data_IF_798879685813
#
_entry.id   IF_798879685813
#
_cell.length_a   1.000
_cell.length_b   1.000
_cell.length_c   1.000
_cell.angle_alpha   90.00
_cell.angle_beta   90.00
_cell.angle_gamma   90.00
#
_symmetry.space_group_name_H-M   'P 1'
#
loop_
_entity.id
_entity.type
_entity.pdbx_description
1 polymer ?
#
# COMPACT_ATOMS: atom_id res chain seq x y z
N UNK A 1 98.59 -7.84 29.21
CA UNK A 1 99.24 -8.28 27.86
C UNK A 1 97.98 -8.60 27.20
N UNK A 2 97.77 -7.65 26.16
CA UNK A 2 98.90 -7.78 24.70
C UNK A 2 97.91 -8.45 23.92
N UNK A 3 97.02 -8.39 22.69
CA UNK A 3 97.33 -8.34 21.42
C UNK A 3 98.16 -9.34 20.51
N UNK A 4 97.60 -9.17 19.50
CA UNK A 4 96.41 -9.33 19.18
C UNK A 4 96.26 -10.41 17.77
N UNK A 5 96.17 -10.31 16.24
CA UNK A 5 95.07 -10.25 15.16
C UNK A 5 94.88 -11.70 14.05
N UNK A 6 93.92 -11.18 13.35
CA UNK A 6 94.69 -11.26 11.61
C UNK A 6 93.11 -11.89 11.05
N UNK A 7 93.13 -11.21 9.64
CA UNK A 7 92.07 -11.98 8.74
C UNK A 7 93.09 -12.81 7.62
N UNK A 8 92.91 -13.21 6.48
CA UNK A 8 92.01 -12.40 5.91
C UNK A 8 91.14 -13.17 4.28
N UNK A 9 90.37 -12.70 3.68
CA UNK A 9 90.62 -12.87 2.07
C UNK A 9 90.05 -14.19 1.76
N UNK A 10 89.14 -14.59 0.68
CA UNK A 10 88.77 -13.93 -0.89
C UNK A 10 87.84 -13.79 -1.07
N UNK A 11 87.15 -13.54 -2.07
CA UNK A 11 86.70 -14.11 -3.28
C UNK A 11 85.05 -13.34 -3.96
N UNK A 12 85.36 -12.82 -5.23
CA UNK A 12 83.94 -12.33 -5.77
C UNK A 12 83.69 -13.08 -7.02
N UNK A 13 82.99 -12.32 -8.20
CA UNK A 13 81.39 -11.93 -8.16
C UNK A 13 80.54 -12.94 -9.00
N UNK A 14 79.63 -12.79 -9.28
CA UNK A 14 78.48 -12.93 -10.97
C UNK A 14 76.89 -12.65 -10.68
N UNK A 15 76.73 -11.63 -11.60
CA UNK A 15 75.09 -11.77 -12.11
C UNK A 15 75.02 -12.46 -12.88
N UNK A 16 73.87 -12.72 -13.71
CA UNK A 16 72.66 -11.98 -13.15
C UNK A 16 71.26 -13.04 -13.67
N UNK A 17 69.86 -12.36 -13.55
CA UNK A 17 68.52 -12.55 -13.47
C UNK A 17 68.57 -13.80 -14.69
N UNK A 18 66.98 -14.56 -14.28
CA UNK A 18 65.90 -14.31 -15.24
C UNK A 18 64.49 -14.06 -14.24
N UNK A 19 63.32 -13.47 -15.00
CA UNK A 19 61.83 -12.92 -14.97
C UNK A 19 61.07 -14.18 -15.72
N UNK A 20 60.17 -14.41 -15.12
CA UNK A 20 59.23 -14.48 -16.33
C UNK A 20 57.35 -15.88 -15.43
N UNK A 21 56.51 -15.31 -15.41
CA UNK A 21 55.46 -16.38 -15.01
C UNK A 21 53.76 -15.79 -14.73
N UNK A 22 53.14 -15.39 -15.16
CA UNK A 22 51.46 -15.11 -14.67
C UNK A 22 50.93 -16.46 -14.02
N UNK A 23 50.41 -16.15 -12.56
CA UNK A 23 49.68 -17.57 -12.04
C UNK A 23 48.18 -17.15 -12.29
N UNK A 24 47.02 -18.10 -13.06
CA UNK A 24 46.13 -17.89 -13.32
C UNK A 24 44.93 -17.46 -11.96
N UNK A 25 43.71 -17.07 -12.16
CA UNK A 25 42.57 -17.19 -10.87
C UNK A 25 41.90 -18.32 -11.12
N UNK A 26 41.67 -18.40 -9.96
CA UNK A 26 40.77 -19.14 -9.54
C UNK A 26 39.90 -19.60 -8.06
N UNK A 27 38.98 -18.81 -7.98
CA UNK A 27 37.85 -19.28 -6.77
C UNK A 27 38.75 -18.92 -5.07
N UNK A 28 38.02 -18.04 -4.08
CA UNK A 28 37.79 -17.92 -2.72
C UNK A 28 37.38 -19.21 -1.98
N UNK A 29 37.65 -19.80 -1.22
CA UNK A 29 37.17 -20.79 0.14
C UNK A 29 36.66 -19.33 1.21
N UNK A 30 35.51 -19.98 1.78
CA UNK A 30 35.00 -19.59 3.02
C UNK A 30 35.93 -18.78 3.67
N UNK A 31 35.24 -17.79 4.49
CA UNK A 31 35.14 -16.99 5.86
C UNK A 31 34.76 -15.93 6.16
N UNK A 32 33.93 -15.87 7.46
CA UNK A 32 33.28 -14.60 8.02
C UNK A 32 34.73 -13.83 8.49
N UNK A 33 34.36 -12.49 8.48
CA UNK A 33 34.76 -11.67 9.44
C UNK A 33 34.12 -10.68 10.11
N UNK A 34 33.70 -10.93 11.40
CA UNK A 34 34.37 -10.75 12.77
C UNK A 34 34.23 -8.69 12.59
N UNK A 35 33.14 -8.18 13.39
CA UNK A 35 33.53 -6.64 13.94
C UNK A 35 34.56 -6.32 14.65
N UNK A 36 35.21 -5.67 13.52
CA UNK A 36 36.03 -4.61 14.14
C UNK A 36 36.18 -3.32 14.00
N UNK A 37 36.03 -2.40 15.06
CA UNK A 37 36.16 -0.83 14.62
C UNK A 37 37.89 -0.75 14.31
N UNK A 38 38.04 -0.54 13.43
CA UNK A 38 39.58 -0.09 12.66
C UNK A 38 39.48 1.58 12.65
N UNK A 39 40.39 2.26 13.65
CA UNK A 39 40.22 3.47 13.63
C UNK A 39 40.70 3.85 11.93
N UNK A 40 40.53 5.56 11.65
CA UNK A 40 40.59 6.14 9.76
C UNK A 40 42.34 6.18 9.91
N UNK A 41 42.57 5.87 9.07
CA UNK A 41 43.93 5.31 8.12
C UNK A 41 43.70 6.85 7.54
N UNK A 42 44.25 8.00 7.61
CA UNK A 42 44.24 9.25 6.89
C UNK A 42 45.14 9.06 5.57
N UNK A 43 44.56 8.65 4.80
CA UNK A 43 44.57 8.63 3.27
C UNK A 43 45.08 9.85 2.85
N UNK A 44 46.68 9.78 2.78
CA UNK A 44 47.61 11.11 1.97
C UNK A 44 46.45 12.08 0.86
N UNK A 45 46.80 12.89 0.83
CA UNK A 45 45.88 13.96 -0.20
C UNK A 45 46.60 13.96 -1.36
N UNK A 46 45.88 13.39 -2.29
CA UNK A 46 46.25 13.90 -3.80
C UNK A 46 46.02 14.92 -3.91
N UNK A 47 46.82 16.00 -4.93
CA UNK A 47 47.03 17.36 -4.92
C UNK A 47 46.11 17.31 -5.93
N UNK A 48 45.13 18.28 -5.43
CA UNK A 48 43.52 18.94 -6.17
C UNK A 48 44.18 19.47 -7.46
N UNK A 49 43.50 19.42 -8.61
CA UNK A 49 43.77 19.36 -10.09
C UNK A 49 42.63 20.69 -9.92
N UNK A 50 42.93 22.03 -10.87
CA UNK A 50 42.04 22.96 -10.88
C UNK A 50 40.19 22.69 -11.77
N UNK A 51 39.63 22.73 -10.57
CA UNK A 51 38.29 23.16 -10.32
C UNK A 51 37.52 23.06 -11.91
N UNK A 52 37.66 21.75 -12.23
CA UNK A 52 36.52 21.41 -13.88
C UNK A 52 35.14 21.28 -13.30
N UNK A 53 34.30 21.94 -14.26
CA UNK A 53 32.68 21.81 -14.36
C UNK A 53 32.92 20.67 -14.06
N UNK A 54 31.91 19.98 -13.58
CA UNK A 54 30.95 18.87 -13.35
C UNK A 54 30.17 18.75 -14.46
N UNK A 55 30.48 17.77 -15.62
CA UNK A 55 29.68 17.58 -16.48
C UNK A 55 28.24 17.53 -16.02
N UNK A 56 27.51 18.09 -17.41
CA UNK A 56 25.96 18.61 -16.77
C UNK A 56 25.40 17.37 -17.37
N UNK A 57 23.81 17.82 -16.41
CA UNK A 57 23.26 16.64 -16.61
C UNK A 57 22.90 15.98 -17.55
N UNK A 58 22.99 14.89 -17.95
CA UNK A 58 22.28 14.42 -19.25
C UNK A 58 23.82 13.58 -20.08
N UNK A 59 24.78 14.15 -19.96
CA UNK A 59 25.92 13.86 -20.98
C UNK A 59 26.08 12.64 -21.03
N UNK A 60 26.81 12.05 -22.09
CA UNK A 60 27.13 10.40 -22.36
C UNK A 60 28.66 10.35 -21.18
N UNK A 61 28.44 8.99 -20.62
CA UNK A 61 29.93 9.00 -19.82
C UNK A 61 29.89 9.21 -17.62
N UNK A 62 28.73 9.60 -17.76
CA UNK A 62 28.19 10.43 -15.83
C UNK A 62 27.94 8.61 -15.86
N UNK A 63 28.39 8.36 -14.54
CA UNK A 63 27.52 7.17 -14.32
C UNK A 63 26.49 7.51 -13.42
N UNK A 64 25.37 7.28 -13.43
CA UNK A 64 24.18 7.85 -12.72
C UNK A 64 24.61 7.52 -11.68
N UNK A 65 24.33 8.78 -10.18
CA UNK A 65 24.81 8.83 -9.42
C UNK A 65 24.24 7.82 -8.16
N UNK A 66 24.43 7.38 -7.05
CA UNK A 66 23.20 6.13 -6.54
C UNK A 66 22.69 6.84 -6.48
N UNK A 67 21.11 5.93 -6.66
CA UNK A 67 20.19 6.24 -6.60
C UNK A 67 19.91 6.02 -4.97
N UNK A 68 19.25 7.21 -4.63
CA UNK A 68 19.39 7.56 -2.76
C UNK A 68 17.99 6.26 -2.69
N UNK A 69 18.37 5.20 -1.83
CA UNK A 69 17.57 4.11 -1.37
C UNK A 69 16.15 4.96 -0.57
N UNK A 70 15.08 4.68 -0.84
CA UNK A 70 13.71 5.10 -0.66
C UNK A 70 14.12 5.15 0.98
N UNK A 71 13.91 6.62 1.60
CA UNK A 71 13.94 6.45 2.79
C UNK A 71 12.91 5.85 3.85
N UNK A 72 12.01 5.03 2.94
CA UNK A 72 11.23 4.05 3.64
C UNK A 72 10.90 3.21 3.09
N UNK A 73 10.86 1.92 3.71
CA UNK A 73 10.19 0.28 3.31
C UNK A 73 9.24 0.25 4.29
N UNK A 74 8.17 -1.14 3.61
CA UNK A 74 6.98 -1.83 4.23
C UNK A 74 7.81 -2.24 5.31
N UNK A 75 9.12 -3.00 5.55
CA UNK A 75 9.41 -3.86 6.19
C UNK A 75 8.94 -5.40 6.12
N UNK A 76 9.17 -6.33 7.25
CA UNK A 76 8.60 -7.64 7.26
C UNK A 76 7.35 -7.67 7.31
N UNK A 77 6.76 -9.32 7.19
CA UNK A 77 5.42 -9.90 8.04
C UNK A 77 6.11 -9.96 9.64
N UNK A 78 4.76 -9.46 10.06
CA UNK A 78 5.33 -9.66 11.81
C UNK A 78 3.74 -10.18 12.46
N UNK A 79 3.70 -10.90 13.61
CA UNK A 79 2.46 -11.35 14.06
C UNK A 79 1.16 -10.69 14.08
N UNK A 80 1.59 -9.59 14.40
CA UNK A 80 0.20 -8.60 14.10
C UNK A 80 -0.36 -8.31 13.25
N UNK A 81 0.36 -8.25 11.75
CA UNK A 81 -0.19 -8.52 10.90
C UNK A 81 -1.17 -9.72 9.94
N UNK A 82 -0.85 -11.02 11.05
CA UNK A 82 -1.85 -12.36 11.25
C UNK A 82 -2.63 -11.89 11.76
N UNK A 83 -2.59 -10.94 12.87
CA UNK A 83 -3.79 -10.88 13.30
C UNK A 83 -5.29 -10.11 12.55
N UNK A 84 -4.31 -9.19 12.35
CA UNK A 84 -5.16 -8.15 11.55
C UNK A 84 -6.19 -8.76 10.27
N UNK A 85 -5.54 -9.40 9.85
CA UNK A 85 -5.93 -10.50 8.19
C UNK A 85 -7.09 -11.71 8.78
N UNK A 86 -6.55 -12.19 9.77
CA UNK A 86 -7.57 -13.13 10.38
C UNK A 86 -8.99 -12.51 11.19
N UNK A 87 -9.04 -11.43 12.10
CA UNK A 87 -9.51 -10.39 12.21
C UNK A 87 -10.68 -9.92 11.05
N UNK A 88 -9.79 -9.73 10.18
CA UNK A 88 -10.67 -9.07 8.63
C UNK A 88 -11.40 -10.49 8.42
N UNK A 89 -10.93 -11.25 8.34
CA UNK A 89 -11.69 -12.53 7.60
C UNK A 89 -12.46 -13.04 8.63
N UNK A 90 -12.17 -13.08 9.47
CA UNK A 90 -13.42 -13.44 10.77
C UNK A 90 -14.84 -12.63 10.72
N UNK A 91 -14.35 -11.16 10.84
CA UNK A 91 -15.37 -10.54 11.00
C UNK A 91 -15.61 -9.75 10.07
N UNK A 92 -15.54 -9.77 8.76
CA UNK A 92 -15.86 -9.37 7.32
C UNK A 92 -16.47 -10.39 6.19
N UNK A 93 -15.55 -11.77 6.76
CA UNK A 93 -16.03 -12.85 5.20
C UNK A 93 -16.16 -14.03 5.67
N UNK A 94 -16.14 -13.91 7.12
CA UNK A 94 -17.06 -15.37 8.00
C UNK A 94 -18.34 -14.91 8.83
N UNK A 95 -18.88 -13.44 8.51
CA UNK A 95 -19.69 -12.81 9.41
C UNK A 95 -19.87 -13.10 10.83
N UNK A 96 -18.76 -13.06 11.84
CA UNK A 96 -18.06 -13.17 13.01
C UNK A 96 -19.00 -11.87 13.76
N UNK A 97 -18.96 -10.52 12.51
CA UNK A 97 -19.57 -8.90 13.59
C UNK A 97 -21.08 -9.28 13.78
N UNK A 98 -21.82 -10.08 13.31
CA UNK A 98 -23.16 -10.64 13.57
C UNK A 98 -23.07 -10.88 15.01
N UNK A 99 -22.71 -12.08 15.32
CA UNK A 99 -23.05 -12.68 16.58
C UNK A 99 -22.09 -11.82 17.98
N UNK A 100 -21.41 -11.32 17.44
CA UNK A 100 -20.58 -10.17 17.94
C UNK A 100 -21.56 -9.15 18.48
N UNK A 101 -21.98 -8.72 17.56
CA UNK A 101 -22.88 -7.69 17.85
C UNK A 101 -24.36 -8.03 18.74
N UNK A 102 -24.77 -9.19 18.35
CA UNK A 102 -25.80 -9.53 19.23
C UNK A 102 -24.93 -9.92 20.39
N UNK A 103 -24.03 -10.22 20.44
CA UNK A 103 -23.91 -10.42 22.06
C UNK A 103 -23.49 -9.24 23.02
N UNK A 104 -23.00 -8.40 22.25
CA UNK A 104 -23.09 -6.81 23.14
C UNK A 104 -23.93 -6.30 23.27
N UNK A 105 -25.39 -6.61 23.00
CA UNK A 105 -26.10 -6.10 22.90
C UNK A 105 -26.79 -5.11 21.92
N UNK A 106 -25.77 -4.80 20.87
CA UNK A 106 -25.76 -3.56 20.08
C UNK A 106 -27.07 -4.17 18.69
N UNK A 107 -27.53 -5.47 18.48
CA UNK A 107 -28.42 -5.52 17.56
C UNK A 107 -29.58 -6.84 18.04
N UNK A 108 -31.04 -6.55 17.63
CA UNK A 108 -31.24 -7.83 18.14
C UNK A 108 -31.17 -9.34 18.05
N UNK A 109 -31.16 -10.08 19.57
CA UNK A 109 -30.77 -11.66 19.40
C UNK A 109 -31.77 -12.63 18.73
N UNK A 110 -32.67 -11.76 17.80
CA UNK A 110 -33.61 -12.35 17.39
C UNK A 110 -33.49 -11.87 15.61
N UNK A 111 -33.36 -12.74 15.08
CA UNK A 111 -33.67 -12.60 13.62
C UNK A 111 -34.71 -11.80 12.93
N UNK A 112 -36.00 -12.47 13.12
CA UNK A 112 -37.27 -11.91 12.90
C UNK A 112 -37.19 -10.28 13.30
N UNK A 113 -36.81 -9.93 13.98
CA UNK A 113 -36.71 -8.20 14.57
C UNK A 113 -35.03 -7.46 14.10
N UNK A 114 -34.52 -8.16 12.89
CA UNK A 114 -33.48 -7.73 12.60
C UNK A 114 -33.56 -6.76 11.67
N UNK A 115 -33.60 -5.65 11.65
CA UNK A 115 -33.71 -4.58 10.42
C UNK A 115 -31.97 -4.63 9.32
N UNK A 116 -32.46 -5.28 8.38
CA UNK A 116 -31.19 -5.23 7.47
C UNK A 116 -30.07 -4.28 7.42
N UNK A 117 -31.19 -3.00 7.08
CA UNK A 117 -30.61 -1.76 6.42
C UNK A 117 -29.84 -1.14 8.00
N UNK A 118 -30.27 -0.66 8.93
CA UNK A 118 -29.98 -0.12 10.34
C UNK A 118 -28.94 -1.36 11.41
N UNK A 119 -29.98 -2.27 11.20
CA UNK A 119 -28.81 -3.16 12.07
C UNK A 119 -27.59 -3.74 11.57
N UNK A 120 -27.70 -4.20 9.75
CA UNK A 120 -26.42 -4.55 9.24
C UNK A 120 -25.13 -3.22 9.30
N UNK A 121 -25.83 -1.94 8.81
CA UNK A 121 -24.70 -0.81 9.13
C UNK A 121 -24.08 -0.71 10.57
N UNK A 122 -24.53 -1.26 11.49
CA UNK A 122 -24.35 -1.20 13.16
C UNK A 122 -23.18 -2.39 13.41
N UNK A 123 -23.55 -3.85 12.90
CA UNK A 123 -22.42 -4.69 12.52
C UNK A 123 -21.02 -4.30 11.81
N UNK A 124 -21.96 -3.68 10.78
CA UNK A 124 -20.49 -3.00 9.65
C UNK A 124 -19.46 -2.15 10.43
N UNK A 125 -20.08 -0.96 11.51
CA UNK A 125 -19.39 -0.14 11.77
C UNK A 125 -18.39 -0.71 13.04
N UNK A 126 -19.29 -1.92 13.72
CA UNK A 126 -18.38 -2.49 14.94
C UNK A 126 -17.29 -3.12 14.27
N UNK A 127 -17.61 -3.50 13.31
CA UNK A 127 -16.52 -4.74 12.65
C UNK A 127 -15.28 -3.74 12.15
N UNK A 128 -15.68 -2.94 11.59
CA UNK A 128 -14.55 -1.73 11.36
C UNK A 128 -14.06 -1.23 12.27
N UNK A 129 -14.49 -0.82 13.03
CA UNK A 129 -14.42 -0.06 14.44
C UNK A 129 -13.13 -0.45 15.37
N UNK A 130 -13.36 -2.15 15.37
CA UNK A 130 -12.41 -2.95 15.79
C UNK A 130 -10.99 -3.18 15.06
N UNK A 131 -11.35 -3.30 13.63
CA UNK A 131 -10.32 -3.60 12.60
C UNK A 131 -9.38 -2.19 12.40
N UNK A 132 -9.75 -1.31 12.43
CA UNK A 132 -9.62 -0.11 12.40
C UNK A 132 -8.51 0.20 14.23
N UNK A 133 -8.94 0.11 15.01
CA UNK A 133 -8.16 -0.49 16.18
C UNK A 133 -6.94 -1.06 16.39
N UNK A 134 -7.03 -1.98 15.83
CA UNK A 134 -6.52 -3.08 15.11
C UNK A 134 -5.72 -3.01 14.42
N UNK A 135 -5.38 -1.81 13.00
CA UNK A 135 -4.55 -1.66 12.29
C UNK A 135 -3.76 -0.55 12.93
N UNK A 136 -4.75 0.39 13.50
CA UNK A 136 -3.68 1.22 14.25
C UNK A 136 -2.66 0.97 15.23
N UNK A 137 -3.17 -0.12 15.80
CA UNK A 137 -2.06 -0.85 16.94
C UNK A 137 -0.94 -0.88 16.72
N UNK A 138 -1.21 -2.02 15.32
CA UNK A 138 -0.41 -3.02 14.65
C UNK A 138 0.95 -2.13 13.69
N UNK A 139 0.11 -0.49 13.26
CA UNK A 139 0.88 -0.20 11.96
C UNK A 139 0.48 1.04 11.78
N UNK A 140 0.61 1.83 13.83
CA UNK A 140 0.78 3.17 13.37
C UNK A 140 2.01 3.85 12.95
N UNK A 141 2.96 3.05 13.48
CA UNK A 141 4.20 3.46 13.24
C UNK A 141 4.64 3.53 11.52
N UNK A 142 4.64 2.46 10.72
CA UNK A 142 4.49 1.96 9.30
C UNK A 142 3.79 3.78 8.88
N UNK A 143 2.56 3.64 9.08
CA UNK A 143 1.66 4.64 8.68
C UNK A 143 2.27 5.82 8.68
N UNK A 144 2.86 6.26 9.85
CA UNK A 144 3.49 7.62 10.13
C UNK A 144 4.67 7.92 9.66
N UNK A 145 5.61 7.31 9.16
CA UNK A 145 6.71 7.28 9.07
C UNK A 145 6.96 7.15 7.28
N UNK A 146 5.66 6.32 6.69
CA UNK A 146 5.67 5.99 5.60
C UNK A 146 5.25 7.93 4.71
N UNK A 147 4.58 8.59 5.81
CA UNK A 147 3.84 10.10 5.63
C UNK A 147 5.39 10.87 5.00
N UNK A 148 6.81 10.63 5.06
CA UNK A 148 7.75 11.06 4.83
C UNK A 148 7.83 11.43 3.32
N UNK A 149 7.23 10.53 2.92
CA UNK A 149 7.17 11.03 1.18
C UNK A 149 6.85 12.54 0.56
N UNK A 150 5.80 13.05 1.34
CA UNK A 150 5.70 14.26 1.61
C UNK A 150 7.29 15.41 1.65
N UNK A 151 7.94 14.90 2.33
CA UNK A 151 9.33 15.91 2.50
C UNK A 151 9.94 16.28 1.13
N UNK A 152 10.12 15.26 0.31
CA UNK A 152 10.04 15.63 -1.12
C UNK A 152 9.22 16.23 -1.87
N UNK A 153 8.79 17.12 -2.92
CA UNK A 153 7.90 17.70 -3.52
C UNK A 153 6.51 17.34 -2.90
N UNK A 154 6.23 18.12 -2.07
CA UNK A 154 5.24 18.02 -1.39
C UNK A 154 3.72 18.03 -2.31
N UNK A 155 3.74 19.84 -3.03
CA UNK A 155 2.73 20.51 -3.61
C UNK A 155 2.35 19.76 -4.54
N UNK A 156 3.25 18.93 -5.94
CA UNK A 156 2.54 18.08 -6.75
C UNK A 156 2.42 16.78 -6.11
N UNK A 157 2.95 16.12 -5.06
CA UNK A 157 2.10 14.79 -4.09
C UNK A 157 0.93 15.55 -3.92
N UNK A 158 0.13 16.51 -3.25
CA UNK A 158 -0.95 17.07 -3.03
C UNK A 158 -1.54 17.01 -3.44
N UNK A 159 -1.52 18.14 -4.93
CA UNK A 159 -2.45 17.83 -5.87
C UNK A 159 -2.46 17.01 -7.20
N UNK A 160 -1.70 15.48 -6.99
CA UNK A 160 -1.79 14.72 -7.25
C UNK A 160 -3.41 13.95 -6.70
N UNK A 161 -3.59 14.08 -5.20
CA UNK A 161 -4.72 13.30 -4.87
C UNK A 161 -5.57 13.55 -5.70
N UNK A 162 -6.10 14.94 -5.75
CA UNK A 162 -7.55 15.62 -6.64
C UNK A 162 -6.99 15.34 -8.63
N UNK A 163 -6.12 14.89 -8.69
CA UNK A 163 -6.03 14.62 -10.16
C UNK A 163 -5.92 13.39 -10.64
N UNK A 164 -5.77 12.51 -9.25
CA UNK A 164 -5.96 10.83 -9.57
C UNK A 164 -7.68 10.68 -9.71
N UNK A 165 -8.11 11.33 -8.61
CA UNK A 165 -10.25 11.29 -8.37
C UNK A 165 -10.09 11.69 -9.61
N UNK A 166 -9.60 12.73 -10.33
CA UNK A 166 -10.49 13.54 -11.38
C UNK A 166 -10.30 12.58 -12.84
N UNK A 167 -9.36 11.81 -13.18
CA UNK A 167 -8.90 10.60 -13.97
C UNK A 167 -9.50 9.81 -13.53
N UNK A 168 -9.75 9.21 -12.70
CA UNK A 168 -10.44 8.46 -12.18
C UNK A 168 -12.27 8.36 -13.03
N UNK A 169 -12.33 9.43 -12.50
CA UNK A 169 -13.88 9.90 -13.46
C UNK A 169 -14.07 9.90 -14.65
N UNK A 170 -13.16 10.17 -15.20
CA UNK A 170 -12.74 10.30 -17.02
C UNK A 170 -12.62 9.03 -17.05
N UNK A 171 -11.99 8.39 -16.71
CA UNK A 171 -12.34 6.57 -17.25
C UNK A 171 -12.91 6.05 -16.85
N UNK A 172 -14.18 6.33 -16.46
CA UNK A 172 -15.44 5.63 -15.78
C UNK A 172 -16.52 6.12 -16.67
N UNK A 173 -16.36 7.18 -16.90
CA UNK A 173 -17.20 8.11 -18.00
C UNK A 173 -16.85 7.83 -19.24
N UNK A 174 -15.69 7.05 -19.59
CA UNK A 174 -15.45 7.05 -21.05
C UNK A 174 -15.66 5.40 -20.98
N UNK A 175 -15.07 4.68 -20.20
CA UNK A 175 -15.54 2.80 -20.24
C UNK A 175 -16.88 3.07 -19.92
N UNK A 176 -17.65 3.56 -19.32
CA UNK A 176 -19.06 3.25 -19.44
C UNK A 176 -19.84 3.88 -20.75
N UNK A 177 -19.44 5.13 -21.50
CA UNK A 177 -19.99 5.47 -22.51
C UNK A 177 -19.84 4.12 -23.83
N UNK A 178 -18.59 3.12 -23.18
CA UNK A 178 -18.87 2.18 -24.30
C UNK A 178 -19.69 1.22 -24.14
N UNK A 179 -19.56 0.65 -22.70
CA UNK A 179 -20.05 -0.38 -22.37
C UNK A 179 -21.93 -0.68 -22.23
N UNK A 180 -22.44 0.81 -21.75
CA UNK A 180 -23.47 0.72 -21.02
C UNK A 180 -23.70 1.76 -19.90
N UNK A 181 -24.74 2.53 -19.57
CA UNK A 181 -24.81 3.28 -18.40
C UNK A 181 -24.86 2.31 -16.94
N UNK A 182 -24.01 2.26 -16.03
CA UNK A 182 -24.40 2.05 -14.72
C UNK A 182 -25.36 2.51 -14.77
N UNK A 183 -26.34 1.77 -14.01
CA UNK A 183 -27.99 1.84 -13.65
C UNK A 183 -27.00 1.77 -11.95
N UNK A 184 -27.96 2.41 -10.63
CA UNK A 184 -27.21 2.68 -9.64
C UNK A 184 -26.96 1.61 -8.81
N UNK A 185 -25.69 1.45 -8.60
CA UNK A 185 -25.17 0.30 -8.26
C UNK A 185 -25.55 -0.61 -7.20
N UNK A 186 -25.88 -1.37 -6.57
CA UNK A 186 -26.51 -2.38 -5.82
C UNK A 186 -25.73 -1.71 -4.38
N UNK A 187 -24.29 -1.19 -4.62
CA UNK A 187 -23.38 -0.52 -3.33
C UNK A 187 -23.91 0.56 -3.25
N UNK A 188 -24.25 1.77 -4.24
CA UNK A 188 -24.51 3.09 -4.13
C UNK A 188 -25.72 3.06 -3.74
N UNK A 189 -26.94 2.01 -3.94
CA UNK A 189 -28.00 2.42 -3.68
C UNK A 189 -28.27 1.81 -2.10
N UNK A 190 -27.29 0.92 -1.88
CA UNK A 190 -27.20 0.41 -0.15
C UNK A 190 -26.43 1.61 0.70
N UNK A 191 -25.55 2.51 -0.03
CA UNK A 191 -25.43 3.26 0.46
C UNK A 191 -26.28 4.77 1.25
N UNK A 192 -27.00 4.68 -0.32
CA UNK A 192 -27.83 5.26 -0.03
C UNK A 192 -29.17 5.30 1.09
N UNK A 193 -29.82 4.28 1.12
CA UNK A 193 -30.50 3.18 1.70
C UNK A 193 -30.03 3.90 3.66
N UNK A 194 -28.57 3.77 3.44
CA UNK A 194 -27.99 3.31 4.96
C UNK A 194 -27.40 5.12 5.29
N UNK A 195 -27.42 5.75 4.44
CA UNK A 195 -27.10 7.20 4.85
C UNK A 195 -28.07 8.16 5.29
N UNK A 196 -29.53 7.45 4.85
CA UNK A 196 -30.84 7.93 5.30
C UNK A 196 -30.87 7.41 6.84
N UNK A 197 -30.63 6.33 7.34
CA UNK A 197 -30.56 5.90 8.80
C UNK A 197 -29.79 6.40 9.99
N UNK A 198 -28.48 6.00 9.10
CA UNK A 198 -27.70 6.26 10.03
C UNK A 198 -27.26 7.63 10.31
N UNK A 199 -26.15 7.91 11.78
CA UNK A 199 -25.51 9.22 11.81
C UNK A 199 -24.62 9.87 11.00
N UNK A 200 -24.48 10.94 9.92
CA UNK A 200 -24.00 11.18 9.21
C UNK A 200 -22.62 10.97 10.17
N UNK A 201 -22.10 11.41 10.97
CA UNK A 201 -20.74 11.66 12.10
C UNK A 201 -20.11 9.90 11.47
N UNK A 202 -21.07 9.07 12.06
CA UNK A 202 -20.60 8.13 12.41
C UNK A 202 -20.17 7.58 10.54
N UNK A 203 -21.15 7.83 9.52
CA UNK A 203 -21.13 7.27 8.13
C UNK A 203 -19.48 7.76 7.76
N UNK A 204 -19.12 8.86 7.89
CA UNK A 204 -18.16 9.52 7.76
C UNK A 204 -16.65 8.77 8.25
N UNK A 205 -17.02 8.81 9.78
CA UNK A 205 -15.96 8.48 10.02
C UNK A 205 -15.71 6.81 10.06
N UNK A 206 -16.83 5.94 9.30
CA UNK A 206 -16.37 4.95 9.09
C UNK A 206 -16.12 4.79 7.60
N UNK A 207 -16.62 5.14 6.31
CA UNK A 207 -16.51 5.23 5.24
C UNK A 207 -14.92 6.05 4.79
N UNK A 208 -14.68 7.16 4.66
CA UNK A 208 -13.83 8.33 4.69
C UNK A 208 -12.38 8.18 5.65
N UNK A 209 -12.77 6.81 6.37
CA UNK A 209 -11.21 7.35 7.67
C UNK A 209 -11.30 5.50 7.95
N UNK A 210 -12.23 4.95 8.09
CA UNK A 210 -11.95 3.34 8.81
C UNK A 210 -11.55 2.80 8.26
N UNK A 211 -12.64 2.64 6.88
CA UNK A 211 -12.35 1.61 5.35
C UNK A 211 -11.05 1.70 4.86
N UNK A 212 -10.76 2.95 4.59
CA UNK A 212 -9.58 3.43 3.83
C UNK A 212 -8.50 2.93 4.23
N UNK A 213 -8.39 2.99 5.79
CA UNK A 213 -7.05 2.89 6.98
C UNK A 213 -7.22 1.01 6.46
N UNK A 214 -8.19 0.13 6.91
CA UNK A 214 -8.19 -0.91 7.14
C UNK A 214 -7.70 -1.76 5.47
N UNK A 215 -8.42 -1.30 4.51
CA UNK A 215 -8.27 -1.71 3.16
C UNK A 215 -7.03 -1.85 2.71
N UNK A 216 -6.41 0.05 2.73
CA UNK A 216 -4.89 0.12 2.15
C UNK A 216 -3.86 -0.64 2.94
N UNK A 217 -4.39 -0.90 4.17
CA UNK A 217 -3.09 -1.76 5.09
C UNK A 217 -3.39 -2.84 4.53
N UNK A 218 -4.36 -3.37 4.35
CA UNK A 218 -4.27 -5.65 3.78
C UNK A 218 -3.80 -5.49 2.19
N UNK A 219 -4.62 -4.38 1.12
CA UNK A 219 -4.01 -4.38 0.15
C UNK A 219 -2.96 -4.26 -0.59
N UNK A 220 -2.48 -2.70 -0.31
CA UNK A 220 -1.66 -2.10 -0.56
C UNK A 220 -0.41 -2.57 0.69
N UNK A 221 0.11 -2.08 2.04
CA UNK A 221 0.91 -2.96 2.90
C UNK A 221 1.31 -3.36 3.23
N UNK A 222 0.53 -4.62 3.15
CA UNK A 222 0.71 -6.55 3.08
C UNK A 222 0.84 -7.05 1.75
N UNK A 223 -0.18 -7.10 0.98
CA UNK A 223 -0.35 -7.56 -0.26
C UNK A 223 0.35 -7.34 -0.92
N UNK A 224 0.62 -6.36 -1.54
CA UNK A 224 1.82 -5.35 -2.42
C UNK A 224 3.30 -5.36 -1.68
N UNK A 225 3.19 -4.16 -0.24
CA UNK A 225 4.30 -3.95 0.10
C UNK A 225 4.92 -4.75 0.90
N UNK A 226 4.79 -5.43 1.82
CA UNK A 226 5.44 -6.41 2.53
C UNK A 226 5.47 -7.89 0.93
N UNK A 227 4.40 -8.34 0.55
CA UNK A 227 4.74 -9.86 -0.04
C UNK A 227 5.68 -9.62 -1.23
N UNK A 228 5.93 -8.39 -2.03
CA UNK A 228 7.12 -8.13 -2.72
C UNK A 228 8.58 -8.29 -2.74
N UNK A 229 8.70 -8.40 -1.48
CA UNK A 229 9.85 -8.98 -0.85
C UNK A 229 10.21 -10.47 -0.90
N UNK A 230 9.23 -11.41 -1.81
CA UNK A 230 9.51 -12.70 -1.83
C UNK A 230 8.44 -12.57 -3.36
N UNK A 231 8.27 -11.97 -4.12
CA UNK A 231 7.25 -11.98 -5.51
C UNK A 231 7.09 -10.64 -6.30
N UNK A 232 7.11 -10.73 -7.37
CA UNK A 232 6.89 -9.32 -8.23
C UNK A 232 6.10 -8.74 -8.15
N UNK A 233 6.29 -7.33 -7.64
CA UNK A 233 5.58 -6.11 -7.35
C UNK A 233 4.84 -6.05 -8.03
N UNK A 234 4.63 -6.14 -9.27
CA UNK A 234 3.45 -6.39 -10.44
C UNK A 234 2.45 -7.76 -10.51
N UNK A 235 2.87 -8.32 -9.90
CA UNK A 235 2.01 -9.78 -9.93
C UNK A 235 1.80 -9.18 -8.25
N UNK A 236 1.75 -9.05 -7.27
CA UNK A 236 1.16 -8.34 -6.18
C UNK A 236 0.51 -7.05 -6.76
N UNK A 237 0.37 -6.33 -7.76
CA UNK A 237 -0.45 -5.59 -7.96
C UNK A 237 -1.66 -6.10 -8.87
N UNK A 238 -1.67 -6.56 -9.88
CA UNK A 238 -2.77 -7.34 -9.62
C UNK A 238 -3.30 -8.31 -9.48
N UNK A 239 -2.92 -9.10 -8.34
CA UNK A 239 -3.14 -9.78 -7.58
C UNK A 239 -4.52 -9.10 -6.07
N UNK A 240 -3.55 -7.51 -6.08
CA UNK A 240 -4.35 -6.66 -5.01
C UNK A 240 -5.32 -6.07 -5.83
N UNK A 241 -5.37 -6.01 -7.07
CA UNK A 241 -6.34 -4.78 -7.99
C UNK A 241 -7.66 -6.15 -7.60
N UNK A 242 -6.94 -7.01 -8.24
CA UNK A 242 -8.65 -8.40 -8.52
C UNK A 242 -9.14 -8.40 -7.43
N UNK A 243 -8.26 -9.05 -6.02
CA UNK A 243 -8.96 -9.18 -4.56
C UNK A 243 -10.30 -8.10 -4.26
N UNK A 244 -9.18 -6.92 -4.68
CA UNK A 244 -9.82 -5.47 -4.09
C UNK A 244 -11.25 -5.65 -4.50
N UNK A 245 -11.18 -5.53 -5.81
CA UNK A 245 -12.90 -5.50 -7.06
C UNK A 245 -13.56 -6.48 -6.43
N UNK A 246 -13.06 -7.91 -6.25
CA UNK A 246 -14.10 -9.01 -6.07
C UNK A 246 -14.49 -9.00 -4.86
N UNK A 247 -13.82 -8.63 -3.54
CA UNK A 247 -14.32 -8.72 -2.38
C UNK A 247 -15.66 -7.32 -2.47
N UNK A 248 -15.87 -6.15 -3.07
CA UNK A 248 -16.77 -5.14 -3.24
C UNK A 248 -18.06 -5.85 -3.59
N UNK A 249 -17.83 -7.21 -4.29
CA UNK A 249 -19.17 -7.64 -4.99
C UNK A 249 -19.50 -9.44 -3.92
N UNK A 250 -18.66 -9.35 -2.88
CA UNK A 250 -19.22 -10.36 -1.78
C UNK A 250 -20.58 -9.94 -1.17
N UNK A 251 -20.68 -8.42 -0.64
CA UNK A 251 -22.06 -8.31 0.08
C UNK A 251 -23.23 -8.33 -1.49
N UNK A 252 -22.87 -8.19 -2.50
CA UNK A 252 -24.00 -8.76 -3.62
C UNK A 252 -24.22 -10.29 -3.75
N UNK A 253 -23.72 -10.92 -2.56
CA UNK A 253 -24.21 -12.55 -3.17
C UNK A 253 -23.04 -12.85 -4.15
N UNK A 254 -21.77 -12.31 -4.57
CA UNK A 254 -20.91 -12.76 -5.88
C UNK A 254 -21.47 -12.50 -6.93
N UNK A 255 -22.92 -11.70 -6.76
CA UNK A 255 -23.49 -11.20 -8.13
C UNK A 255 -22.32 -10.27 -8.85
N UNK A 256 -21.71 -10.75 -9.98
CA UNK A 256 -20.93 -10.09 -10.97
C UNK A 256 -21.82 -9.47 -11.69
N UNK A 257 -21.06 -7.60 -12.00
CA UNK A 257 -22.19 -7.09 -12.82
C UNK A 257 -20.29 -6.56 -13.66
N UNK A 258 -19.93 -6.55 -14.86
CA UNK A 258 -19.22 -5.57 -15.24
C UNK A 258 -19.64 -3.98 -15.34
N UNK A 259 -20.50 -3.83 -15.42
CA UNK A 259 -20.81 -2.13 -15.57
C UNK A 259 -20.13 -1.49 -14.18
N UNK A 260 -21.03 -2.18 -13.02
CA UNK A 260 -20.37 -1.94 -11.39
C UNK A 260 -19.24 -2.50 -11.29
N UNK A 261 -18.40 -2.93 -11.92
CA UNK A 261 -17.31 -3.33 -11.58
C UNK A 261 -16.37 -2.45 -12.32
N UNK A 262 -16.33 -1.39 -13.11
CA UNK A 262 -15.50 -0.48 -13.75
C UNK A 262 -14.79 1.00 -12.61
N UNK A 263 -16.11 1.27 -12.13
CA UNK A 263 -15.28 2.57 -10.58
C UNK A 263 -14.39 1.68 -9.83
N UNK A 264 -15.00 0.24 -8.98
CA UNK A 264 -14.03 -0.61 -8.02
C UNK A 264 -12.50 -0.61 -8.65
N UNK A 265 -12.43 -1.77 -10.14
CA UNK A 265 -11.75 -2.02 -10.99
C UNK A 265 -10.18 -0.31 -11.05
N UNK A 266 -10.97 0.77 -11.42
CA UNK A 266 -10.04 1.95 -11.95
C UNK A 266 -9.91 2.68 -10.51
N UNK A 267 -10.65 2.57 -9.55
CA UNK A 267 -9.94 2.98 -8.20
C UNK A 267 -8.79 1.80 -7.48
N UNK A 268 -9.14 1.25 -7.50
CA UNK A 268 -7.85 0.07 -7.59
C UNK A 268 -6.76 -0.16 -8.02
N UNK A 269 -6.87 0.44 -9.64
CA UNK A 269 -5.26 0.54 -10.47
C UNK A 269 -4.97 1.78 -9.90
N UNK A 270 -5.81 3.19 -9.97
CA UNK A 270 -5.47 4.03 -9.61
C UNK A 270 -4.66 4.52 -8.36
N UNK A 271 -5.47 3.83 -7.10
CA UNK A 271 -4.77 4.08 -6.02
C UNK A 271 -3.32 2.90 -6.10
N UNK A 272 -3.01 1.44 -6.57
CA UNK A 272 -2.17 1.12 -6.30
C UNK A 272 -1.03 1.00 -6.70
N UNK A 273 -1.04 1.59 -8.54
CA UNK A 273 -0.29 2.29 -9.22
C UNK A 273 0.49 3.32 -8.32
N UNK A 274 -0.52 4.15 -8.15
CA UNK A 274 0.08 5.63 -7.06
C UNK A 274 0.87 5.00 -5.92
N UNK A 275 0.71 4.42 -5.42
CA UNK A 275 1.31 3.82 -4.21
C UNK A 275 2.75 3.26 -4.50
N UNK A 276 2.44 2.04 -5.86
CA UNK A 276 3.89 2.05 -6.09
C UNK A 276 5.07 3.21 -6.52
N UNK A 277 4.03 4.36 -7.11
CA UNK A 277 4.83 5.31 -7.95
C UNK A 277 5.22 6.14 -6.55
N UNK A 278 4.59 6.27 -5.39
CA UNK A 278 5.03 6.97 -4.34
C UNK A 278 5.99 6.32 -3.22
N UNK A 279 6.50 5.24 -3.80
CA UNK A 279 7.40 4.51 -3.04
C UNK A 279 6.83 3.87 -2.17
N UNK A 280 5.93 2.91 -2.38
CA UNK A 280 4.76 1.89 -1.34
C UNK A 280 4.76 2.87 -0.01
N UNK A 281 4.39 4.25 -0.07
CA UNK A 281 3.84 4.63 0.70
C UNK A 281 2.34 4.42 1.35
N UNK A 282 2.17 3.83 2.16
CA UNK A 282 1.08 3.44 3.11
C UNK A 282 0.26 4.70 3.34
N UNK A 283 0.80 5.78 4.27
CA UNK A 283 -0.22 6.96 4.22
C UNK A 283 -0.71 7.37 3.04
N UNK A 284 0.36 7.56 2.15
CA UNK A 284 -0.06 8.31 0.61
C UNK A 284 -1.43 7.80 -0.46
N UNK A 285 -0.80 6.24 -0.16
CA UNK A 285 -2.17 5.38 -0.15
C UNK A 285 -3.92 5.54 0.30
N UNK A 286 -3.72 5.64 1.62
CA UNK A 286 -4.58 5.76 2.65
C UNK A 286 -5.48 7.17 2.33
N UNK A 287 -4.33 8.58 2.18
CA UNK A 287 -5.05 9.88 1.92
C UNK A 287 -5.58 9.96 0.52
N UNK A 288 -5.12 9.39 -0.55
CA UNK A 288 -6.08 8.88 -1.93
C UNK A 288 -7.33 8.39 -1.84
N UNK A 289 -7.21 7.67 -0.95
CA UNK A 289 -8.17 6.60 -0.97
C UNK A 289 -9.59 7.27 0.45
N UNK A 290 -8.95 8.12 1.06
CA UNK A 290 -9.86 8.97 2.03
C UNK A 290 -10.25 10.01 0.83
N UNK A 291 -9.45 10.45 0.16
CA UNK A 291 -9.77 11.31 -0.76
C UNK A 291 -10.79 11.28 -1.73
N UNK A 292 -11.09 9.98 -2.09
CA UNK A 292 -12.01 9.25 -3.35
C UNK A 292 -13.50 9.44 -2.18
N UNK A 293 -13.13 8.64 -1.14
CA UNK A 293 -14.11 8.45 -0.41
C UNK A 293 -15.03 9.66 0.24
N UNK A 294 -14.19 10.42 0.71
CA UNK A 294 -14.52 11.89 1.45
C UNK A 294 -15.81 12.39 0.27
N UNK A 295 -15.06 12.59 -1.23
CA UNK A 295 -15.71 13.45 -2.03
C UNK A 295 -16.79 12.42 -2.73
N UNK A 296 -17.20 11.38 -2.81
CA UNK A 296 -18.65 10.80 -2.81
C UNK A 296 -19.23 10.72 -1.61
N UNK A 297 -19.00 10.77 -0.60
CA UNK A 297 -19.77 11.05 0.95
C UNK A 297 -20.41 12.73 0.59
N UNK A 298 -19.23 13.43 0.57
CA UNK A 298 -19.84 14.57 0.23
C UNK A 298 -20.80 15.05 -1.39
N UNK A 299 -20.77 14.21 -1.99
CA UNK A 299 -21.25 13.97 -2.79
C UNK A 299 -22.64 14.10 -2.44
N UNK A 300 -23.16 12.79 -1.62
CA UNK A 300 -24.25 12.09 -1.78
C UNK A 300 -24.75 13.06 -0.40
N UNK A 301 -24.60 13.57 0.38
CA UNK A 301 -24.91 14.54 1.54
C UNK A 301 -25.00 15.75 1.50
N UNK A 302 -24.21 16.40 -0.01
CA UNK A 302 -24.31 17.91 -0.03
C UNK A 302 -25.19 18.19 -1.29
N UNK A 303 -24.91 17.04 -2.44
CA UNK A 303 -24.79 17.75 -3.68
C UNK A 303 -26.11 16.84 -4.43
N UNK A 304 -26.42 15.26 -3.92
CA UNK A 304 -27.42 14.31 -4.25
C UNK A 304 -29.20 15.36 -4.03
N UNK A 305 -29.42 15.37 -2.59
CA UNK A 305 -30.20 16.38 -2.11
C UNK A 305 -31.15 16.96 -2.76
N UNK A 306 -30.11 17.52 -3.55
CA UNK A 306 -29.88 19.31 -4.38
C UNK A 306 -30.43 18.90 -6.16
N UNK A 307 -30.05 17.83 -6.69
CA UNK A 307 -30.45 17.31 -7.80
C UNK A 307 -32.27 16.90 -7.84
N UNK A 308 -32.82 17.48 -8.96
CA UNK A 308 -34.37 17.14 -9.40
C UNK A 308 -34.48 15.63 -9.39
N UNK A 309 -35.40 15.32 -8.98
CA UNK A 309 -35.97 14.00 -9.24
C UNK A 309 -36.39 13.70 -10.62
N UNK A 310 -35.23 13.29 -11.48
CA UNK A 310 -35.37 13.43 -12.69
C UNK A 310 -35.78 12.00 -13.48
N UNK A 311 -35.42 11.03 -12.43
CA UNK A 311 -35.04 9.17 -13.10
C UNK A 311 -36.75 8.78 -12.34
N UNK A 312 -37.32 8.02 -12.98
CA UNK A 312 -38.39 7.47 -12.17
C UNK A 312 -38.43 6.47 -11.66
N UNK A 313 -39.23 6.47 -10.52
CA UNK A 313 -39.42 5.78 -9.03
C UNK A 313 -38.63 4.65 -9.60
N UNK A 314 -37.92 3.98 -8.84
CA UNK A 314 -37.20 2.38 -9.15
C UNK A 314 -38.33 1.38 -8.94
N UNK A 315 -38.23 1.11 -10.37
CA UNK A 315 -39.37 -0.18 -10.55
C UNK A 315 -39.09 -1.22 -9.58
N UNK A 316 -39.26 -1.57 -8.57
CA UNK A 316 -38.73 -2.63 -7.70
C UNK A 316 -37.92 -3.79 -8.53
N UNK A 317 -37.20 -4.20 -7.94
CA UNK A 317 -36.69 -5.36 -7.91
C UNK A 317 -35.72 -6.05 -6.65
N UNK A 318 -36.70 -7.60 -6.57
CA UNK A 318 -35.65 -8.57 -5.51
C UNK A 318 -35.48 -8.42 -4.05
N UNK A 319 -37.05 -8.00 -3.71
CA UNK A 319 -37.25 -8.13 -2.20
C UNK A 319 -37.51 -9.63 -1.69
N UNK A 320 -37.03 -10.43 -2.55
CA UNK A 320 -37.12 -11.81 -2.15
C UNK A 320 -35.74 -13.13 -2.11
N UNK A 321 -34.01 -12.71 -2.05
CA UNK A 321 -33.77 -13.47 -2.14
C UNK A 321 -32.05 -13.07 -1.19
N UNK A 322 -32.07 -12.13 -0.04
CA UNK A 322 -30.80 -11.23 -0.16
C UNK A 322 -30.36 -11.61 1.53
N UNK A 323 -31.17 -11.98 2.50
CA UNK A 323 -31.57 -11.73 3.52
C UNK A 323 -29.99 -12.67 4.28
N UNK A 324 -28.95 -13.60 3.52
CA UNK A 324 -28.03 -14.16 4.44
C UNK A 324 -26.72 -13.38 3.61
N UNK A 325 -26.84 -12.64 2.58
CA UNK A 325 -25.45 -12.24 2.14
C UNK A 325 -25.02 -10.76 2.53
N UNK A 326 -26.05 -10.19 2.89
CA UNK A 326 -25.91 -8.49 2.76
C UNK A 326 -24.51 -8.85 4.55
N UNK A 327 -24.61 -9.64 4.91
CA UNK A 327 -23.78 -10.10 6.53
C UNK A 327 -22.13 -10.01 5.90
N UNK A 328 -21.60 -10.32 4.40
CA UNK A 328 -20.23 -10.92 4.41
C UNK A 328 -19.61 -9.86 3.90
N UNK A 329 -19.95 -8.08 4.00
CA UNK A 329 -19.01 -6.79 3.65
C UNK A 329 -20.01 -5.98 2.84
#
# INVERSE_FOLDING_TARGET
MSVPPSGPHDGAPSSPAPAAGPVPGGWPPSGWPSDRRGAPVTAAAAPAGPSGQGVPAGWPGRTPGPRTAPDWEPGRFHWGDAVVVLAYAGLMLFGLGLPLAMLLGLVPGDLAAFDLVRDGFTVNMVSYAILTALVLIVAWRPLVTSLRVFRTGTWWKILLLPAVWFTCILVNVLVLSLIGEAQTSANQAALEEMSAQAPPVLMILMTVVGAPLVEEYLFRHLLVGKLSRWVNVWVCAVVSMLAFTLLHFLGTGGQFDLVETVPYLTLAIAITVTYILMGRSFGYAVLLHMVNNGIAIAMLYLVAPLLPDVLPEPTAPAAALSPLLALLG
#
